data_IF_053881094443
#
_entry.id   IF_053881094443
#
_cell.length_a   1.000
_cell.length_b   1.000
_cell.length_c   1.000
_cell.angle_alpha   90.00
_cell.angle_beta   90.00
_cell.angle_gamma   90.00
#
_symmetry.space_group_name_H-M   'P 1'
#
loop_
_entity.id
_entity.type
_entity.pdbx_description
1 polymer ?
#
# COMPACT_ATOMS: atom_id res chain seq x y z
N UNK A 1 -21.07 47.32 11.54
CA UNK A 1 -21.39 46.30 10.80
C UNK A 1 -19.89 45.18 10.25
N UNK A 2 -18.89 45.51 10.32
CA UNK A 2 -17.82 44.99 9.99
C UNK A 2 -16.82 44.23 10.76
N UNK A 3 -17.12 45.05 11.88
CA UNK A 3 -16.47 44.03 13.09
C UNK A 3 -17.28 42.54 13.65
N UNK A 4 -18.98 42.75 13.22
CA UNK A 4 -19.64 41.55 13.04
C UNK A 4 -19.51 40.85 11.97
N UNK A 5 -19.44 41.00 10.91
CA UNK A 5 -19.17 39.70 10.05
C UNK A 5 -17.79 39.34 10.06
N UNK A 6 -16.69 39.60 10.92
CA UNK A 6 -15.42 39.54 11.34
C UNK A 6 -15.28 38.30 12.11
N UNK A 7 -16.06 38.55 13.34
CA UNK A 7 -16.54 37.60 14.15
C UNK A 7 -17.18 36.39 13.72
N UNK A 8 -18.15 36.44 12.75
CA UNK A 8 -18.94 35.49 12.15
C UNK A 8 -17.87 34.77 11.05
N UNK A 9 -17.41 35.09 10.39
CA UNK A 9 -16.49 34.81 10.05
C UNK A 9 -15.45 33.97 10.82
N UNK A 10 -15.01 34.23 11.62
CA UNK A 10 -14.25 33.21 12.48
C UNK A 10 -14.63 32.60 13.40
N UNK A 11 -15.76 32.48 14.10
CA UNK A 11 -17.32 31.63 14.56
C UNK A 11 -16.77 30.60 13.40
N UNK A 12 -17.25 30.80 12.84
CA UNK A 12 -17.44 29.90 11.57
C UNK A 12 -16.39 28.85 11.11
N UNK A 13 -15.12 29.86 10.69
CA UNK A 13 -14.03 29.07 10.80
C UNK A 13 -13.67 27.78 11.32
N UNK A 14 -13.87 28.24 13.23
CA UNK A 14 -13.31 27.75 14.23
C UNK A 14 -14.60 26.37 14.30
N UNK A 15 -15.54 26.58 13.76
CA UNK A 15 -16.37 25.66 14.15
C UNK A 15 -15.97 24.44 13.03
N UNK A 16 -15.60 24.86 11.97
CA UNK A 16 -15.39 23.74 10.76
C UNK A 16 -13.93 23.21 10.95
N UNK A 17 -12.98 24.07 12.09
CA UNK A 17 -11.73 23.17 11.95
C UNK A 17 -12.06 22.19 13.06
N UNK A 18 -13.14 22.78 14.06
CA UNK A 18 -13.51 21.80 15.21
C UNK A 18 -14.59 20.70 14.62
N UNK A 19 -15.37 20.78 13.66
CA UNK A 19 -16.53 19.49 12.72
C UNK A 19 -15.10 18.45 12.34
N UNK A 20 -13.98 19.30 11.72
CA UNK A 20 -12.86 18.31 10.73
C UNK A 20 -12.55 17.32 12.34
N UNK A 21 -11.81 18.50 13.24
CA UNK A 21 -10.65 17.58 14.08
C UNK A 21 -11.83 16.33 15.04
N UNK A 22 -13.16 16.45 15.11
CA UNK A 22 -14.30 15.76 15.61
C UNK A 22 -14.30 14.25 14.68
N UNK A 23 -14.53 14.17 13.21
CA UNK A 23 -14.57 13.61 12.60
C UNK A 23 -13.47 12.72 12.45
N UNK A 24 -12.10 13.44 12.59
CA UNK A 24 -10.65 12.66 12.45
C UNK A 24 -11.03 12.14 13.79
N UNK A 25 -11.10 12.25 15.15
CA UNK A 25 -11.06 11.34 15.92
C UNK A 25 -12.28 9.94 16.04
N UNK A 26 -13.03 10.75 15.89
CA UNK A 26 -14.41 9.46 15.55
C UNK A 26 -14.04 8.57 14.71
N UNK A 27 -13.28 8.65 13.04
CA UNK A 27 -12.74 8.02 12.26
C UNK A 27 -11.36 6.82 12.97
N UNK A 28 -10.91 8.14 14.14
CA UNK A 28 -9.72 6.93 15.10
C UNK A 28 -10.21 6.25 15.45
N UNK A 29 -11.16 6.55 16.44
CA UNK A 29 -12.18 5.91 17.44
C UNK A 29 -12.03 4.53 16.71
N UNK A 30 -13.41 4.73 15.78
CA UNK A 30 -14.00 3.64 14.97
C UNK A 30 -12.42 2.55 14.42
N UNK A 31 -11.82 3.06 13.87
CA UNK A 31 -10.58 2.30 13.10
C UNK A 31 -9.97 1.31 14.37
N UNK A 32 -9.44 2.29 15.36
CA UNK A 32 -8.78 1.48 16.78
C UNK A 32 -9.93 0.59 17.28
N UNK A 33 -11.07 0.77 17.42
CA UNK A 33 -12.37 -0.80 17.48
C UNK A 33 -12.29 -2.16 16.92
N UNK A 34 -12.16 -1.89 15.29
CA UNK A 34 -12.20 -2.40 14.41
C UNK A 34 -11.43 -3.36 14.52
N UNK A 35 -9.68 -2.57 14.68
CA UNK A 35 -8.51 -3.10 14.98
C UNK A 35 -8.60 -4.26 16.04
N UNK A 36 -9.11 -3.78 17.11
CA UNK A 36 -9.27 -4.79 18.59
C UNK A 36 -9.86 -5.77 18.33
N UNK A 37 -11.01 -5.75 17.66
CA UNK A 37 -12.21 -6.47 17.14
C UNK A 37 -11.16 -7.73 16.47
N UNK A 38 -10.47 -7.14 15.30
CA UNK A 38 -9.36 -8.03 14.20
C UNK A 38 -8.02 -8.94 15.02
N UNK A 39 -7.67 -8.14 16.09
CA UNK A 39 -6.51 -8.63 16.65
C UNK A 39 -7.12 -9.52 17.76
N UNK A 40 -8.19 -9.53 18.27
CA UNK A 40 -8.89 -10.55 18.77
C UNK A 40 -9.20 -12.01 18.05
N UNK A 41 -10.19 -11.43 17.19
CA UNK A 41 -9.86 -12.71 15.89
C UNK A 41 -8.69 -13.46 15.67
N UNK A 42 -7.59 -13.06 15.49
CA UNK A 42 -6.53 -13.14 14.80
C UNK A 42 -5.45 -13.80 16.10
N UNK A 43 -5.57 -13.68 17.19
CA UNK A 43 -5.34 -14.04 17.91
C UNK A 43 -5.78 -15.55 18.31
N UNK A 44 -6.80 -16.38 17.57
CA UNK A 44 -7.59 -17.23 17.69
C UNK A 44 -7.08 -17.97 16.55
N UNK A 45 -6.99 -17.08 15.57
CA UNK A 45 -5.88 -18.01 14.40
C UNK A 45 -4.67 -18.11 14.06
N UNK A 46 -4.05 -19.25 14.09
CA UNK A 46 -2.33 -19.14 14.19
C UNK A 46 -2.03 -18.20 13.37
N UNK A 47 -1.15 -16.99 13.69
CA UNK A 47 -0.69 -16.39 12.79
C UNK A 47 0.44 -16.93 11.64
N UNK A 48 0.35 -17.01 10.41
CA UNK A 48 1.50 -17.63 9.69
C UNK A 48 2.70 -16.60 10.26
N UNK A 49 3.72 -17.16 10.62
CA UNK A 49 5.24 -16.32 11.04
C UNK A 49 5.35 -15.63 9.72
N UNK A 50 6.49 -14.50 9.86
CA UNK A 50 6.70 -14.01 8.73
C UNK A 50 7.64 -14.84 8.00
N UNK A 51 8.35 -15.67 8.39
CA UNK A 51 9.37 -16.65 7.51
C UNK A 51 8.09 -17.29 6.47
N UNK A 52 7.35 -18.24 7.47
CA UNK A 52 6.65 -19.24 6.51
C UNK A 52 5.76 -17.85 5.47
N UNK A 53 5.84 -16.85 5.72
CA UNK A 53 4.65 -15.81 4.80
C UNK A 53 5.90 -15.24 3.33
N UNK A 54 7.06 -15.57 3.84
CA UNK A 54 8.07 -15.47 2.76
C UNK A 54 8.26 -16.91 1.96
N UNK A 55 8.54 -17.34 2.28
CA UNK A 55 8.64 -19.20 2.12
C UNK A 55 7.48 -19.15 0.80
N UNK A 56 6.22 -18.66 1.35
CA UNK A 56 4.97 -18.78 0.49
C UNK A 56 5.15 -17.87 -0.56
N UNK A 57 5.55 -16.71 -0.27
CA UNK A 57 6.17 -16.18 -1.53
C UNK A 57 6.98 -16.36 -2.58
N UNK A 58 8.25 -17.42 -2.63
CA UNK A 58 8.94 -17.91 -3.14
C UNK A 58 8.39 -18.64 -4.00
N UNK A 59 6.96 -19.90 -3.87
CA UNK A 59 7.03 -20.90 -4.26
C UNK A 59 5.84 -20.30 -5.63
N UNK A 60 5.48 -19.99 -5.68
CA UNK A 60 4.17 -19.36 -6.65
C UNK A 60 4.69 -19.05 -7.70
N UNK A 61 3.48 -20.04 -8.97
CA UNK A 61 4.53 -19.89 -10.00
C UNK A 61 3.79 -19.09 -11.05
N UNK A 62 2.98 -17.79 -10.90
CA UNK A 62 2.55 -16.79 -11.46
C UNK A 62 2.78 -15.42 -11.07
N UNK A 63 3.14 -14.33 -11.55
CA UNK A 63 3.01 -12.75 -10.78
C UNK A 63 1.98 -12.30 -10.51
N UNK A 64 1.04 -12.83 -11.09
CA UNK A 64 -0.91 -12.27 -10.65
C UNK A 64 -1.07 -13.05 -9.48
N UNK A 65 -0.70 -14.18 -9.26
CA UNK A 65 -1.00 -15.10 -7.84
C UNK A 65 0.35 -15.01 -6.63
N UNK A 66 1.47 -14.24 -7.31
CA UNK A 66 2.45 -13.93 -6.27
C UNK A 66 2.11 -12.59 -6.02
N UNK A 67 1.60 -11.25 -6.56
CA UNK A 67 0.65 -10.22 -6.34
C UNK A 67 -0.43 -10.18 -4.80
N UNK A 68 -1.21 -11.16 -5.35
CA UNK A 68 -2.92 -11.44 -4.89
C UNK A 68 -2.07 -11.94 -3.18
N UNK A 69 -0.63 -13.07 -3.33
CA UNK A 69 -0.81 -13.48 -2.21
C UNK A 69 0.43 -12.41 -1.00
N UNK A 70 0.43 -11.43 -2.17
CA UNK A 70 1.81 -10.14 -1.58
C UNK A 70 0.31 -9.28 -1.00
N UNK A 71 -0.39 -9.51 -1.02
CA UNK A 71 -1.80 -8.06 -0.62
C UNK A 71 -1.95 -8.98 0.35
N UNK A 72 -2.44 -9.95 0.25
CA UNK A 72 -2.87 -10.60 1.61
C UNK A 72 -2.45 -11.06 2.77
N UNK A 73 -0.76 -11.07 2.85
CA UNK A 73 0.38 -11.35 3.88
C UNK A 73 0.29 -9.72 4.09
N UNK A 74 0.23 -8.32 3.24
CA UNK A 74 0.31 -7.09 3.70
C UNK A 74 -1.34 -6.94 4.66
N UNK A 75 -2.38 -7.65 4.41
CA UNK A 75 -3.62 -7.45 5.37
C UNK A 75 -3.28 -8.18 6.24
N UNK A 76 -3.02 -9.64 6.39
CA UNK A 76 -2.82 -10.18 7.82
C UNK A 76 -2.01 -9.65 8.28
N UNK A 77 -0.40 -8.95 8.28
CA UNK A 77 0.52 -8.39 9.00
C UNK A 77 0.82 -6.86 9.16
N UNK A 78 -0.39 -5.84 8.25
CA UNK A 78 0.14 -4.84 8.37
C UNK A 78 -1.25 -4.32 8.56
N UNK A 79 -2.28 -4.99 9.08
CA UNK A 79 -3.97 -4.59 8.90
C UNK A 79 -4.58 -3.56 8.13
N UNK A 80 -3.70 -4.04 6.48
CA UNK A 80 -4.82 -3.42 5.21
C UNK A 80 -5.80 -4.23 5.01
N UNK A 81 -6.69 -3.42 4.75
CA UNK A 81 -8.41 -3.09 4.56
C UNK A 81 -8.74 -2.95 3.48
N UNK A 82 -7.88 -2.16 2.66
CA UNK A 82 -8.20 -1.75 0.82
C UNK A 82 -6.52 -1.31 0.27
N UNK A 83 -6.36 -1.83 -0.70
CA UNK A 83 -5.53 -1.72 -1.13
C UNK A 83 -5.37 -2.02 -2.81
N UNK A 84 -4.66 -1.41 -3.40
CA UNK A 84 -4.22 -2.29 -4.75
C UNK A 84 -2.91 -2.01 -4.70
N UNK A 85 -2.39 -3.07 -6.43
CA UNK A 85 -0.96 -2.94 -6.79
C UNK A 85 -1.08 -2.71 -8.02
N UNK A 86 -0.71 -1.59 -8.53
CA UNK A 86 -0.57 -1.40 -9.98
C UNK A 86 0.73 -1.13 -10.61
N UNK A 87 0.85 -2.18 -12.17
CA UNK A 87 1.86 -1.93 -12.78
C UNK A 87 2.65 -0.88 -13.41
N UNK A 88 3.92 -0.42 -13.72
CA UNK A 88 3.62 1.22 -14.33
C UNK A 88 4.61 0.42 -15.82
N UNK A 89 3.58 0.61 -17.04
CA UNK A 89 4.08 0.64 -18.24
C UNK A 89 4.51 2.05 -18.70
N UNK A 90 5.69 2.10 -19.68
CA UNK A 90 5.95 3.14 -20.06
C UNK A 90 6.25 4.54 -19.42
N UNK A 91 6.82 4.32 -18.21
CA UNK A 91 6.03 5.62 -17.29
C UNK A 91 4.78 5.85 -16.37
N UNK A 92 3.91 5.00 -16.76
CA UNK A 92 2.26 5.30 -16.81
C UNK A 92 2.17 4.35 -16.25
N UNK A 93 1.03 4.67 -15.32
CA UNK A 93 0.30 3.30 -14.37
C UNK A 93 -0.86 2.74 -15.24
N UNK A 94 -0.92 1.40 -15.06
CA UNK A 94 -1.93 0.77 -16.03
C UNK A 94 -3.43 0.91 -15.43
N UNK A 95 -4.05 1.09 -16.20
CA UNK A 95 -5.55 1.54 -15.64
C UNK A 95 -6.12 0.32 -14.73
N UNK A 96 -5.75 -0.87 -14.77
CA UNK A 96 -6.29 -2.35 -14.46
C UNK A 96 -5.34 -2.44 -13.08
N UNK A 97 -5.47 -2.72 -12.06
CA UNK A 97 -4.70 -3.41 -10.90
C UNK A 97 -4.22 -5.04 -11.43
N UNK A 98 -2.85 -4.72 -10.81
CA UNK A 98 -2.35 -6.22 -10.83
C UNK A 98 -3.05 -7.33 -9.99
N UNK A 99 -3.28 -6.78 -8.74
CA UNK A 99 -3.99 -7.63 -7.67
C UNK A 99 -4.77 -6.11 -6.55
N UNK A 100 -5.65 -6.88 -6.21
CA UNK A 100 -6.20 -5.84 -5.29
C UNK A 100 -6.97 -6.50 -3.70
N UNK A 101 -7.56 -6.09 -2.75
CA UNK A 101 -7.91 -6.68 -1.50
C UNK A 101 -8.68 -5.30 -0.93
N UNK A 102 -9.87 -5.94 -0.98
CA UNK A 102 -11.11 -4.92 -0.16
C UNK A 102 -12.17 -4.02 -1.32
N UNK A 103 -11.72 -2.63 -1.02
CA UNK A 103 -12.86 -2.49 -2.18
C UNK A 103 -11.94 -1.13 -2.07
N UNK A 104 -11.02 -0.95 -3.05
CA UNK A 104 -9.58 -0.04 -3.44
C UNK A 104 -10.56 1.10 -4.04
N UNK A 105 -10.65 2.37 -4.03
CA UNK A 105 -11.34 3.13 -4.95
C UNK A 105 -10.60 3.47 -6.16
N UNK A 106 -10.75 3.72 -7.16
CA UNK A 106 -10.38 4.00 -8.77
C UNK A 106 -9.11 4.91 -8.57
N UNK A 107 -8.39 4.29 -9.67
CA UNK A 107 -6.62 4.70 -9.84
C UNK A 107 -7.10 6.04 -9.73
N UNK A 108 -6.05 7.28 -9.18
CA UNK A 108 -6.16 8.33 -8.94
C UNK A 108 -4.46 8.60 -9.31
N UNK A 109 -4.01 8.54 -10.22
CA UNK A 109 -2.94 8.96 -10.64
C UNK A 109 -2.25 10.17 -10.21
N UNK A 110 -3.01 11.21 -10.16
CA UNK A 110 -2.70 12.48 -10.32
C UNK A 110 -2.27 12.70 -8.54
N UNK A 111 -2.81 12.18 -7.84
CA UNK A 111 -3.19 12.16 -6.04
C UNK A 111 -1.83 12.47 -5.81
N UNK A 112 -1.61 13.55 -4.95
CA UNK A 112 -0.21 13.91 -4.10
C UNK A 112 0.75 13.44 -4.12
N UNK A 113 0.44 12.20 -2.93
CA UNK A 113 1.36 10.76 -2.58
C UNK A 113 1.91 10.28 -3.80
N UNK A 114 0.81 9.81 -4.87
CA UNK A 114 1.41 9.05 -5.60
C UNK A 114 2.13 9.42 -6.45
N UNK A 115 1.91 10.79 -6.45
CA UNK A 115 2.97 11.68 -7.55
C UNK A 115 4.60 11.94 -6.28
N UNK A 116 4.27 11.78 -5.53
CA UNK A 116 5.60 12.08 -4.61
C UNK A 116 6.28 10.65 -4.52
N UNK A 117 5.73 9.59 -4.49
CA UNK A 117 6.06 8.45 -3.96
C UNK A 117 6.79 7.88 -5.96
N UNK A 118 6.42 7.99 -6.70
CA UNK A 118 6.48 8.02 -8.11
C UNK A 118 8.26 8.52 -8.64
N UNK A 119 8.32 10.14 -7.85
CA UNK A 119 9.21 10.92 -8.13
C UNK A 119 10.33 10.51 -6.75
N UNK A 120 10.17 10.39 -5.55
CA UNK A 120 10.98 10.15 -4.80
C UNK A 120 11.76 8.43 -4.80
N UNK A 121 10.91 7.68 -5.48
CA UNK A 121 10.92 6.38 -5.37
C UNK A 121 10.94 5.93 -4.04
N UNK A 122 10.51 6.53 -3.09
CA UNK A 122 10.27 5.92 -1.49
C UNK A 122 9.32 5.68 -1.23
N UNK A 123 8.76 5.09 -0.08
CA UNK A 123 7.53 4.68 0.71
C UNK A 123 6.77 6.35 0.91
N UNK A 124 5.82 6.71 0.68
CA UNK A 124 5.24 7.75 1.37
C UNK A 124 3.94 7.77 1.98
N UNK A 125 3.45 8.05 3.16
CA UNK A 125 2.78 8.13 3.76
C UNK A 125 2.00 9.56 4.43
N UNK A 126 0.39 9.47 4.54
CA UNK A 126 -0.14 10.57 5.18
C UNK A 126 0.31 11.02 6.68
N UNK A 127 1.01 10.53 7.21
CA UNK A 127 1.50 11.18 8.48
C UNK A 127 2.54 12.23 8.48
N UNK A 128 3.67 11.57 7.27
CA UNK A 128 4.57 13.08 6.89
C UNK A 128 4.17 13.79 5.83
N UNK A 129 3.02 14.28 5.85
CA UNK A 129 2.16 15.34 4.84
C UNK A 129 2.49 16.46 5.13
N UNK A 130 2.68 17.88 4.64
CA UNK A 130 2.21 18.71 4.68
C UNK A 130 1.13 19.51 4.70
N UNK A 131 0.29 20.40 5.47
CA UNK A 131 -0.74 20.69 4.90
C UNK A 131 -1.54 20.44 3.63
N UNK A 132 -1.21 21.25 2.51
CA UNK A 132 -0.79 21.17 0.78
C UNK A 132 -1.66 19.36 0.20
N UNK A 133 -0.83 18.75 1.14
CA UNK A 133 -0.56 17.14 0.84
C UNK A 133 -1.80 16.49 1.29
N UNK A 134 -2.88 17.36 2.17
CA UNK A 134 -3.72 16.34 3.34
C UNK A 134 -5.15 16.09 2.59
N UNK A 135 -4.99 16.32 0.91
CA UNK A 135 -6.31 15.83 -0.31
C UNK A 135 -5.54 14.59 -0.79
N UNK A 136 -4.74 14.11 -0.13
CA UNK A 136 -4.33 12.64 -0.85
C UNK A 136 -5.66 11.71 -0.25
N UNK A 137 -6.50 10.71 -0.97
CA UNK A 137 -7.05 9.83 -1.15
C UNK A 137 -6.84 8.37 -0.49
N UNK A 138 -5.48 8.27 -0.49
CA UNK A 138 -4.27 7.09 0.11
C UNK A 138 -3.83 7.68 1.08
N UNK A 139 -3.44 6.35 1.88
CA UNK A 139 -2.59 6.29 2.88
C UNK A 139 -1.48 6.05 3.06
N UNK A 140 -1.08 5.46 1.97
CA UNK A 140 0.30 4.89 1.74
C UNK A 140 0.77 4.64 0.32
N UNK A 141 1.49 4.98 0.05
CA UNK A 141 2.09 4.90 -1.21
C UNK A 141 3.19 4.48 -1.39
N UNK A 142 3.87 3.47 -1.91
CA UNK A 142 4.72 2.64 -1.82
C UNK A 142 4.95 2.15 -3.11
N UNK A 143 6.44 2.25 -3.91
CA UNK A 143 6.56 2.24 -5.50
C UNK A 143 7.58 0.94 -4.94
N UNK A 144 7.42 0.05 -6.42
CA UNK A 144 8.64 -1.21 -6.58
C UNK A 144 9.38 -1.07 -7.52
N UNK A 145 10.25 -1.21 -6.71
CA UNK A 145 11.92 -1.08 -7.34
C UNK A 145 12.37 -2.13 -7.49
N UNK A 146 13.17 -2.49 -8.84
CA UNK A 146 13.71 -3.43 -9.42
C UNK A 146 15.22 -3.20 -8.70
N UNK A 147 16.08 -4.03 -8.96
CA UNK A 147 17.45 -4.15 -8.49
C UNK A 147 18.46 -3.14 -8.72
N UNK A 148 17.97 -2.62 -10.20
CA UNK A 148 18.27 -1.49 -10.57
C UNK A 148 17.94 0.17 -10.32
N UNK A 149 17.21 0.16 -9.43
CA UNK A 149 16.57 1.15 -8.95
C UNK A 149 15.60 2.04 -9.51
N UNK A 150 14.98 1.42 -10.74
CA UNK A 150 13.68 1.64 -11.68
C UNK A 150 12.57 1.04 -10.86
N UNK A 151 11.36 1.81 -11.11
CA UNK A 151 10.37 1.50 -10.55
C UNK A 151 9.02 0.78 -11.75
N UNK A 152 8.87 -0.14 -11.78
CA UNK A 152 7.72 -1.09 -11.90
C UNK A 152 6.43 -0.75 -11.70
N UNK A 153 6.12 -0.54 -10.37
CA UNK A 153 5.05 -0.65 -10.07
C UNK A 153 4.65 0.12 -8.75
N UNK A 154 3.96 -0.22 -7.96
CA UNK A 154 3.35 0.89 -7.06
C UNK A 154 1.95 0.47 -6.52
N UNK A 155 1.93 0.09 -4.83
CA UNK A 155 1.49 0.13 -4.48
C UNK A 155 0.33 0.69 -3.36
N UNK A 156 -0.77 1.08 -3.64
CA UNK A 156 -1.46 1.97 -3.48
C UNK A 156 -2.67 1.64 -1.82
N UNK A 157 -2.86 2.78 -0.68
CA UNK A 157 -3.03 1.43 0.20
C UNK A 157 -4.48 2.94 0.49
N UNK A 158 -5.81 2.48 0.50
CA UNK A 158 -6.91 3.55 0.81
C UNK A 158 -7.24 3.60 1.95
N UNK A 159 -7.46 2.09 2.47
CA UNK A 159 -7.97 1.71 4.13
C UNK A 159 -7.09 1.18 4.98
N UNK A 160 -6.38 1.38 5.94
CA UNK A 160 -5.98 0.62 7.76
C UNK A 160 -5.80 1.58 8.76
N UNK A 161 -5.86 1.18 9.50
CA UNK A 161 -6.12 1.86 10.87
C UNK A 161 -5.20 2.95 10.98
N UNK A 162 -5.63 3.90 11.22
CA UNK A 162 -4.84 5.40 11.35
C UNK A 162 -3.52 5.12 12.27
N UNK A 163 -3.60 4.66 13.31
CA UNK A 163 -2.80 3.53 14.42
C UNK A 163 -1.70 2.68 13.76
N UNK A 164 -2.04 2.07 12.46
CA UNK A 164 -1.01 0.96 12.14
C UNK A 164 -0.20 2.03 11.12
N UNK A 165 -0.45 2.75 10.79
CA UNK A 165 0.72 3.95 10.03
C UNK A 165 1.69 4.10 11.01
N UNK A 166 2.55 3.06 10.96
CA UNK A 166 3.81 3.44 12.57
C UNK A 166 4.99 3.11 11.16
N UNK A 167 5.87 3.66 11.83
CA UNK A 167 7.67 2.97 11.13
C UNK A 167 7.40 1.62 11.51
N UNK A 168 6.86 0.96 11.98
CA UNK A 168 7.17 -0.93 12.40
C UNK A 168 6.39 -1.19 11.23
N UNK A 169 5.09 -1.25 10.58
CA UNK A 169 4.46 -1.48 9.67
C UNK A 169 4.90 -0.54 8.49
N UNK A 170 5.23 0.28 8.23
CA UNK A 170 5.92 1.06 7.39
C UNK A 170 7.29 -0.17 6.61
N UNK A 171 7.85 -0.16 7.64
CA UNK A 171 9.39 -1.25 7.55
C UNK A 171 8.88 -2.34 6.84
N UNK A 172 7.77 -3.70 7.63
CA UNK A 172 7.11 -4.23 7.25
C UNK A 172 6.72 -3.98 5.56
N UNK A 173 6.03 -3.25 5.43
CA UNK A 173 5.99 -3.03 4.22
C UNK A 173 6.85 -2.77 2.97
N UNK A 174 7.63 -2.22 3.48
CA UNK A 174 8.89 -2.55 2.43
C UNK A 174 9.48 -3.67 2.42
N UNK A 175 9.76 -4.07 3.48
CA UNK A 175 10.09 -5.76 3.64
C UNK A 175 9.66 -6.44 2.54
N UNK A 176 8.61 -6.81 2.53
CA UNK A 176 7.38 -7.53 1.81
C UNK A 176 7.45 -7.24 0.52
N UNK A 177 7.28 -6.08 -0.18
CA UNK A 177 7.63 -5.61 -1.17
C UNK A 177 8.55 -6.12 -1.95
N UNK A 178 10.08 -5.48 -1.31
CA UNK A 178 11.31 -5.77 -1.30
C UNK A 178 11.38 -7.63 -1.79
N UNK A 179 11.04 -8.16 -0.96
CA UNK A 179 11.35 -9.91 -1.28
C UNK A 179 10.10 -9.98 -2.48
N UNK A 180 9.28 -9.69 -2.57
CA UNK A 180 8.13 -9.76 -3.70
C UNK A 180 8.94 -9.00 -5.32
N UNK A 181 9.84 -8.19 -4.98
CA UNK A 181 10.18 -7.99 -6.18
C UNK A 181 11.47 -8.57 -6.31
N UNK A 182 12.42 -9.42 -5.67
CA UNK A 182 13.83 -9.98 -5.68
C UNK A 182 13.12 -11.20 -6.22
N UNK A 183 11.86 -11.61 -5.99
CA UNK A 183 11.30 -12.94 -6.57
C UNK A 183 11.11 -13.24 -8.05
N UNK A 184 10.31 -11.50 -8.33
CA UNK A 184 10.32 -11.37 -9.77
C UNK A 184 11.69 -11.53 -10.62
N UNK A 185 12.65 -10.92 -10.53
CA UNK A 185 13.76 -10.39 -10.57
C UNK A 185 14.67 -11.85 -10.83
N UNK A 186 14.19 -12.61 -10.01
CA UNK A 186 14.91 -14.35 -10.23
C UNK A 186 14.27 -14.65 -11.43
N UNK A 187 13.27 -14.72 -11.15
CA UNK A 187 12.31 -15.68 -11.90
C UNK A 187 12.35 -15.23 -13.45
N UNK A 188 12.73 -14.19 -13.56
CA UNK A 188 12.74 -13.32 -14.99
C UNK A 188 14.55 -14.20 -15.50
N UNK A 189 15.25 -14.27 -14.97
CA UNK A 189 16.77 -14.84 -14.86
C UNK A 189 16.96 -15.93 -15.06
N UNK A 190 16.10 -16.96 -14.88
CA UNK A 190 15.43 -18.18 -14.56
C UNK A 190 15.00 -18.67 -16.02
N UNK A 191 14.14 -17.87 -16.23
CA UNK A 191 13.44 -18.19 -17.91
C UNK A 191 14.42 -18.47 -19.13
N UNK A 192 15.13 -17.38 -19.21
CA UNK A 192 16.03 -17.91 -20.48
C UNK A 192 17.08 -18.89 -20.60
N UNK A 193 17.38 -19.21 -19.06
CA UNK A 193 17.97 -20.64 -18.80
C UNK A 193 17.33 -22.29 -19.34
N UNK A 194 15.87 -22.19 -19.42
CA UNK A 194 15.40 -23.25 -19.16
C UNK A 194 15.02 -23.20 -20.78
N UNK A 195 15.32 -22.09 -21.72
CA UNK A 195 14.81 -22.06 -22.84
C UNK A 195 16.19 -22.34 -23.92
N UNK A 196 17.44 -22.24 -22.99
CA UNK A 196 18.32 -22.69 -23.77
C UNK A 196 18.90 -24.17 -23.54
N UNK A 197 18.98 -24.76 -22.96
CA UNK A 197 18.72 -26.34 -22.77
C UNK A 197 18.18 -27.26 -24.31
N UNK A 198 18.96 -27.39 -24.86
CA UNK A 198 18.60 -28.41 -26.06
C UNK A 198 17.78 -29.59 -25.66
N UNK A 199 16.91 -30.07 -26.11
CA UNK A 199 15.90 -31.20 -26.06
C UNK A 199 17.18 -32.22 -26.75
N UNK A 200 17.39 -33.27 -25.72
CA UNK A 200 18.09 -34.39 -25.81
C UNK A 200 17.53 -35.25 -26.75
N UNK A 201 18.38 -35.52 -27.93
CA UNK A 201 18.05 -36.43 -28.60
C UNK A 201 17.60 -37.79 -28.56
N UNK A 202 16.53 -38.14 -28.60
CA UNK A 202 16.26 -39.79 -27.97
C UNK A 202 16.65 -40.64 -29.33
N UNK A 203 17.81 -41.25 -29.31
CA UNK A 203 17.69 -42.54 -29.91
C UNK A 203 16.86 -43.54 -29.66
#
# INVERSE_FOLDING_TARGET
>A
SSRWRARTRRAETVQHYLNQRMEHLIRQYYVLRLSHDRLEQELIGRPMSMRDALKTLRGLGSVQADAQTLLRLLAQYCQISAAALYHLENQQLAAEPLARIGSPIALHGEDPLVRQALETGKLCHVAQVTAEQQTSRYLVAAPLLDLGGDIYGILLVDEMPFFSVQEENLQTINLLLGYYTDGLSTQALAQPLQQALPACPSE
#
